data_IF_603495509468
#
_entry.id   IF_603495509468
#
_cell.length_a   1.000
_cell.length_b   1.000
_cell.length_c   1.000
_cell.angle_alpha   90.00
_cell.angle_beta   90.00
_cell.angle_gamma   90.00
#
_symmetry.space_group_name_H-M   'P 1'
#
loop_
_entity.id
_entity.type
_entity.pdbx_description
1 polymer ?
#
# COMPACT_ATOMS: atom_id res chain seq x y z
N UNK A 1 -24.18 -32.65 -26.79
CA UNK A 1 -22.28 -32.71 -26.74
C UNK A 1 -22.39 -31.09 -26.29
N UNK A 2 -21.75 -30.65 -25.45
CA UNK A 2 -21.62 -29.43 -24.68
C UNK A 2 -20.35 -29.19 -25.30
N UNK A 3 -20.30 -27.64 -26.04
CA UNK A 3 -19.14 -26.77 -26.27
C UNK A 3 -18.46 -26.65 -25.05
N UNK A 4 -16.78 -26.87 -25.24
CA UNK A 4 -16.19 -26.28 -24.40
C UNK A 4 -15.92 -25.17 -24.45
N UNK A 5 -16.84 -24.05 -24.35
CA UNK A 5 -16.14 -22.74 -24.95
C UNK A 5 -14.36 -22.27 -23.66
N UNK A 6 -13.32 -22.48 -24.36
CA UNK A 6 -12.20 -22.24 -23.91
C UNK A 6 -11.91 -21.11 -23.98
N UNK A 7 -12.25 -20.61 -22.06
CA UNK A 7 -11.29 -19.01 -22.40
C UNK A 7 -10.82 -18.56 -22.72
N UNK A 8 -11.24 -16.93 -22.74
CA UNK A 8 -9.76 -16.43 -23.74
C UNK A 8 -8.60 -16.39 -22.70
N UNK A 9 -7.42 -16.19 -22.89
CA UNK A 9 -6.32 -15.66 -22.17
C UNK A 9 -6.19 -14.80 -20.91
N UNK A 10 -7.23 -13.94 -22.02
CA UNK A 10 -7.26 -12.40 -20.90
C UNK A 10 -8.56 -12.87 -20.20
N UNK A 11 -9.24 -13.44 -19.94
CA UNK A 11 -10.75 -14.10 -19.28
C UNK A 11 -9.88 -14.42 -18.20
N UNK A 12 -9.03 -15.42 -18.68
CA UNK A 12 -8.95 -16.44 -17.09
C UNK A 12 -7.64 -15.33 -16.47
N UNK A 13 -6.78 -14.50 -17.23
CA UNK A 13 -6.37 -13.38 -16.44
C UNK A 13 -6.92 -12.17 -15.24
N UNK A 14 -8.03 -12.21 -16.20
CA UNK A 14 -9.11 -11.41 -14.94
C UNK A 14 -9.50 -12.28 -13.93
N UNK A 15 -9.48 -13.22 -14.31
CA UNK A 15 -10.59 -14.11 -12.54
C UNK A 15 -9.08 -14.28 -12.03
N UNK A 16 -8.01 -14.33 -12.61
CA UNK A 16 -7.06 -14.77 -11.47
C UNK A 16 -6.54 -13.28 -10.67
N UNK A 17 -6.97 -12.43 -10.68
CA UNK A 17 -7.37 -11.06 -9.97
C UNK A 17 -8.68 -10.73 -9.52
N UNK A 18 -9.54 -11.55 -9.59
CA UNK A 18 -11.03 -11.37 -8.79
C UNK A 18 -11.26 -11.23 -7.60
N UNK A 19 -9.91 -11.84 -6.50
CA UNK A 19 -9.82 -11.70 -5.14
C UNK A 19 -8.73 -10.57 -4.81
N UNK A 20 -8.47 -9.15 -5.82
CA UNK A 20 -7.84 -8.24 -5.30
C UNK A 20 -8.55 -7.26 -5.67
N UNK A 21 -8.18 -6.56 -4.50
CA UNK A 21 -8.95 -4.89 -4.00
C UNK A 21 -8.63 -4.06 -5.69
N UNK A 22 -9.76 -3.97 -6.23
CA UNK A 22 -9.44 -2.93 -7.45
C UNK A 22 -10.29 -1.61 -6.44
N UNK A 23 -9.62 -0.33 -7.42
CA UNK A 23 -9.77 0.89 -6.58
C UNK A 23 -8.98 2.38 -7.45
N UNK A 24 -9.39 3.15 -7.26
CA UNK A 24 -8.66 4.26 -8.08
C UNK A 24 -8.50 5.60 -7.40
N UNK A 25 -7.62 6.73 -7.84
CA UNK A 25 -7.15 7.81 -7.04
C UNK A 25 -7.67 8.70 -8.36
N UNK A 26 -8.52 10.04 -8.26
CA UNK A 26 -8.79 10.32 -9.57
C UNK A 26 -9.01 9.68 -10.63
N UNK A 27 -8.22 9.60 -11.80
CA UNK A 27 -7.90 9.09 -13.34
C UNK A 27 -7.02 7.90 -12.82
N UNK A 28 -6.07 7.49 -11.64
CA UNK A 28 -5.22 6.46 -11.96
C UNK A 28 -6.03 5.16 -11.00
N UNK A 29 -6.03 4.15 -11.36
CA UNK A 29 -6.45 3.15 -11.09
C UNK A 29 -5.23 2.02 -10.40
N UNK A 30 -5.43 1.89 -9.01
CA UNK A 30 -4.52 0.83 -8.24
C UNK A 30 -5.09 -0.73 -7.99
N UNK A 31 -4.50 -1.26 -7.57
CA UNK A 31 -4.90 -2.44 -6.82
C UNK A 31 -4.20 -2.46 -5.26
N UNK A 32 -4.76 -3.86 -4.38
CA UNK A 32 -4.24 -3.90 -3.28
C UNK A 32 -3.73 -5.98 -3.52
N UNK A 33 -2.99 -5.96 -3.83
CA UNK A 33 -2.43 -7.51 -3.77
C UNK A 33 -1.38 -8.60 -2.71
N UNK A 34 -1.54 -9.54 -2.60
CA UNK A 34 -1.16 -10.29 -1.90
C UNK A 34 0.13 -10.59 -2.47
N UNK A 35 1.56 -10.45 -1.73
CA UNK A 35 2.90 -10.27 -2.07
C UNK A 35 3.56 -11.55 -0.79
N UNK A 36 4.01 -12.20 -0.79
CA UNK A 36 4.20 -13.67 0.07
C UNK A 36 3.01 -13.50 1.48
N UNK A 37 3.83 -12.82 2.78
CA UNK A 37 2.55 -12.39 4.19
C UNK A 37 2.14 -11.30 4.05
N UNK A 38 2.55 -10.46 2.89
CA UNK A 38 2.07 -9.06 3.00
C UNK A 38 1.18 -8.30 1.74
N UNK A 39 0.82 -7.04 1.89
CA UNK A 39 -0.41 -6.59 0.37
C UNK A 39 0.82 -5.79 0.34
N UNK A 40 0.73 -5.18 -1.04
CA UNK A 40 1.30 -3.98 -1.74
C UNK A 40 0.56 -3.37 -2.53
N UNK A 41 0.15 -2.12 -2.57
CA UNK A 41 -0.40 -1.16 -3.04
C UNK A 41 0.23 -0.89 -4.72
N UNK A 42 -0.23 -1.25 -5.73
CA UNK A 42 0.37 -1.05 -7.28
C UNK A 42 -0.70 -0.49 -8.03
N UNK A 43 0.13 0.58 -8.97
CA UNK A 43 -0.69 0.87 -9.84
C UNK A 43 -1.04 0.16 -11.08
N UNK A 44 -1.81 -0.39 -12.07
CA UNK A 44 -2.77 -1.25 -12.53
C UNK A 44 -1.91 -1.11 -13.93
N UNK A 45 -1.35 -0.30 -14.12
CA UNK A 45 -0.17 0.26 -15.37
C UNK A 45 0.91 -0.02 -15.31
N UNK A 46 1.41 -0.19 -13.73
CA UNK A 46 2.67 -0.61 -13.12
C UNK A 46 3.09 -1.50 -13.82
N UNK A 47 4.33 -1.74 -13.90
CA UNK A 47 5.40 -2.77 -14.40
C UNK A 47 5.52 -3.96 -13.44
N UNK A 48 5.33 -3.36 -11.98
CA UNK A 48 5.08 -4.27 -11.02
C UNK A 48 3.97 -5.08 -10.89
N UNK A 49 2.84 -4.53 -11.30
CA UNK A 49 1.38 -5.43 -11.01
C UNK A 49 1.43 -6.16 -12.30
N UNK A 50 1.85 -5.96 -13.90
CA UNK A 50 2.24 -6.63 -14.95
C UNK A 50 3.30 -7.89 -14.46
N UNK A 51 4.17 -7.96 -14.11
CA UNK A 51 4.78 -9.15 -13.06
C UNK A 51 4.08 -10.16 -11.90
N UNK A 52 3.59 -9.57 -11.11
CA UNK A 52 2.59 -10.22 -10.34
C UNK A 52 1.40 -11.03 -11.64
N UNK A 53 0.83 -9.85 -12.22
CA UNK A 53 -0.51 -11.04 -12.91
C UNK A 53 0.34 -12.14 -13.86
N UNK A 54 1.75 -12.21 -14.55
CA UNK A 54 2.41 -12.49 -14.81
C UNK A 54 2.74 -13.89 -14.03
N UNK A 55 2.99 -13.75 -13.20
CA UNK A 55 3.06 -14.75 -11.75
C UNK A 55 2.16 -15.28 -11.66
N UNK A 56 1.49 -14.87 -11.30
CA UNK A 56 -0.28 -15.66 -10.94
C UNK A 56 -0.26 -16.58 -12.36
N UNK A 57 -0.61 -16.22 -13.56
CA UNK A 57 -0.81 -17.19 -14.81
C UNK A 57 0.36 -18.58 -14.93
N UNK A 58 1.56 -17.70 -15.09
CA UNK A 58 2.31 -18.66 -15.06
C UNK A 58 2.34 -19.94 -13.48
N UNK A 59 1.76 -19.73 -12.18
CA UNK A 59 1.26 -20.41 -11.67
C UNK A 59 0.60 -21.35 -11.54
N UNK A 60 -0.33 -20.77 -12.45
CA UNK A 60 -2.18 -21.82 -12.40
C UNK A 60 -1.89 -22.07 -13.91
N UNK A 61 -1.16 -22.39 -14.55
CA UNK A 61 -1.04 -22.62 -16.27
C UNK A 61 0.27 -23.56 -16.34
N UNK A 62 1.58 -22.92 -15.62
CA UNK A 62 3.01 -23.25 -16.20
C UNK A 62 3.10 -22.48 -17.52
N UNK A 63 2.32 -21.51 -17.95
CA UNK A 63 3.12 -20.82 -19.10
C UNK A 63 2.70 -19.12 -18.97
N UNK A 64 3.92 -18.65 -19.51
CA UNK A 64 3.73 -16.64 -19.32
C UNK A 64 2.71 -16.48 -20.17
N UNK A 65 1.24 -15.64 -20.03
CA UNK A 65 0.56 -14.89 -20.83
C UNK A 65 1.22 -13.85 -21.72
N UNK A 66 0.62 -14.18 -23.35
CA UNK A 66 1.21 -13.20 -24.36
C UNK A 66 0.77 -11.95 -23.83
N UNK A 67 1.67 -11.00 -24.73
CA UNK A 67 1.34 -9.26 -24.11
C UNK A 67 0.24 -8.62 -24.49
N UNK A 68 -0.44 -9.55 -25.65
CA UNK A 68 -1.76 -8.95 -26.03
C UNK A 68 -2.42 -9.65 -25.14
N UNK A 69 -3.01 -10.95 -24.45
CA UNK A 69 -4.01 -10.81 -23.95
C UNK A 69 -3.51 -10.43 -22.24
N UNK A 70 -2.16 -10.36 -21.79
CA UNK A 70 -2.00 -9.01 -20.78
C UNK A 70 -2.42 -7.80 -21.15
N UNK A 71 -2.14 -7.25 -21.86
CA UNK A 71 -2.76 -5.78 -22.21
C UNK A 71 -4.62 -6.07 -22.47
N UNK A 72 -5.33 -7.03 -22.68
CA UNK A 72 -6.54 -7.48 -22.83
C UNK A 72 -7.00 -7.05 -21.28
N UNK A 73 -6.47 -8.08 -20.34
CA UNK A 73 -7.08 -8.17 -19.31
C UNK A 73 -6.72 -6.97 -18.16
N UNK A 74 -5.13 -6.33 -18.54
CA UNK A 74 -5.29 -4.92 -17.70
C UNK A 74 -6.16 -3.71 -18.25
N UNK A 75 -6.75 -3.24 -19.28
CA UNK A 75 -7.69 -2.67 -19.84
C UNK A 75 -9.14 -2.89 -19.05
N UNK A 76 -9.31 -4.73 -18.75
CA UNK A 76 -10.67 -4.76 -18.61
C UNK A 76 -10.57 -4.44 -16.80
N UNK A 77 -9.49 -4.91 -16.03
CA UNK A 77 -8.91 -4.62 -14.67
C UNK A 77 -9.36 -2.98 -14.66
N UNK A 78 -8.41 -1.77 -15.35
CA UNK A 78 -8.47 -0.40 -15.07
C UNK A 78 -9.87 -0.01 -15.34
N UNK A 79 -10.37 -0.12 -16.13
CA UNK A 79 -11.99 -0.31 -16.37
C UNK A 79 -12.70 0.03 -15.07
N UNK A 80 -12.77 -1.96 -14.49
CA UNK A 80 -13.69 -1.90 -13.32
C UNK A 80 -12.98 -0.84 -11.80
N UNK A 81 -11.65 -0.96 -12.42
CA UNK A 81 -10.46 0.02 -10.87
C UNK A 81 -11.57 1.70 -10.82
N UNK A 82 -11.88 1.91 -12.09
CA UNK A 82 -12.16 3.06 -12.28
C UNK A 82 -13.86 3.74 -12.40
N UNK A 83 -14.38 3.22 -12.81
CA UNK A 83 -15.73 3.17 -13.32
C UNK A 83 -16.55 1.78 -11.71
N UNK A 84 -16.06 0.41 -11.52
CA UNK A 84 -16.54 -0.14 -10.24
C UNK A 84 -15.82 -0.10 -9.14
N UNK A 85 -15.18 0.49 -9.24
CA UNK A 85 -14.13 0.69 -7.81
C UNK A 85 -14.43 1.92 -6.98
N UNK A 86 -14.04 2.17 -5.32
CA UNK A 86 -13.80 2.75 -4.95
C UNK A 86 -12.92 3.81 -5.20
N UNK A 87 -13.51 5.25 -4.65
CA UNK A 87 -12.42 6.37 -5.19
C UNK A 87 -11.50 6.50 -3.42
N UNK A 88 -10.49 6.03 -3.33
CA UNK A 88 -9.65 6.32 -2.19
C UNK A 88 -8.31 6.79 -2.48
N UNK A 89 -7.94 7.33 -1.48
CA UNK A 89 -6.60 8.14 -1.10
C UNK A 89 -4.93 7.71 -1.02
N UNK A 90 -4.10 7.23 -2.39
CA UNK A 90 -3.05 6.82 -1.97
C UNK A 90 -1.73 7.98 -0.87
N UNK A 91 -1.43 7.30 -0.24
CA UNK A 91 -0.38 8.22 0.78
C UNK A 91 0.98 7.48 0.41
N UNK A 92 1.93 7.91 0.97
CA UNK A 92 3.29 7.67 0.50
C UNK A 92 4.01 6.91 1.69
N UNK A 93 3.66 7.86 2.92
CA UNK A 93 4.26 8.16 4.14
C UNK A 93 3.28 8.23 5.55
N UNK A 94 3.06 9.01 5.46
CA UNK A 94 1.74 9.32 6.56
C UNK A 94 0.52 9.35 5.65
N UNK A 95 -0.70 8.88 6.66
CA UNK A 95 -1.96 9.37 6.40
C UNK A 95 -2.71 9.16 7.91
N UNK A 96 -3.82 9.81 7.64
CA UNK A 96 -4.85 9.86 8.58
C UNK A 96 -5.80 8.82 8.26
N UNK A 97 -6.45 8.26 9.09
CA UNK A 97 -7.86 6.92 8.73
C UNK A 97 -8.68 6.91 9.61
N UNK A 98 -9.88 7.32 9.75
CA UNK A 98 -10.60 7.16 10.75
C UNK A 98 -10.22 7.80 12.40
N UNK A 99 -9.87 9.03 12.24
CA UNK A 99 -8.95 9.63 13.43
C UNK A 99 -7.74 9.25 13.80
N UNK A 100 -7.13 8.47 13.15
CA UNK A 100 -5.93 7.48 13.60
C UNK A 100 -4.90 8.00 12.60
N UNK A 101 -3.53 8.11 13.13
CA UNK A 101 -2.27 8.57 12.16
C UNK A 101 -1.42 7.15 12.18
N UNK A 102 -1.17 7.05 10.51
CA UNK A 102 -0.32 5.85 10.25
C UNK A 102 0.93 6.53 9.42
N UNK A 103 1.98 5.15 10.27
CA UNK A 103 3.26 5.91 9.05
C UNK A 103 4.03 4.54 9.19
N UNK A 104 3.91 4.53 7.41
CA UNK A 104 4.35 3.15 7.16
C UNK A 104 5.90 3.37 7.49
N UNK A 105 6.41 1.97 7.70
CA UNK A 105 7.95 1.90 8.34
C UNK A 105 8.91 1.43 7.34
N UNK A 106 8.20 1.30 5.49
CA UNK A 106 9.03 1.05 4.49
C UNK A 106 10.10 -0.45 4.85
N UNK A 107 9.54 -0.97 6.05
CA UNK A 107 10.46 -2.17 6.09
C UNK A 107 9.99 -3.32 5.30
N UNK A 108 10.67 -4.34 4.91
CA UNK A 108 10.63 -5.40 4.28
C UNK A 108 9.01 -6.23 4.51
N UNK A 109 8.86 -5.97 5.47
CA UNK A 109 7.48 -6.89 5.99
C UNK A 109 6.13 -6.23 5.95
N UNK A 110 6.22 -4.67 5.01
CA UNK A 110 4.85 -4.01 4.90
C UNK A 110 4.58 -3.09 6.10
N UNK A 111 4.82 -3.38 7.07
CA UNK A 111 4.41 -2.39 8.79
C UNK A 111 4.08 -1.12 8.47
N UNK A 112 2.86 -0.77 9.35
CA UNK A 112 3.13 0.62 9.94
C UNK A 112 2.86 0.42 11.05
N UNK A 113 2.80 1.90 12.01
CA UNK A 113 2.46 2.36 12.99
C UNK A 113 1.62 3.02 13.18
N UNK A 114 0.27 2.82 13.63
CA UNK A 114 -0.78 3.40 13.85
C UNK A 114 -0.73 3.78 15.39
N UNK A 115 -1.32 4.98 15.14
CA UNK A 115 -0.84 6.09 16.41
C UNK A 115 -2.32 6.41 16.39
N UNK A 116 -2.72 6.16 18.00
CA UNK A 116 -4.30 6.75 18.46
C UNK A 116 -3.63 7.79 19.33
N UNK A 117 -4.75 8.97 19.52
CA UNK A 117 -4.55 9.46 21.10
C UNK A 117 -4.04 9.27 22.20
N UNK A 118 -3.74 7.47 22.61
CA UNK A 118 -3.69 6.98 23.91
C UNK A 118 -2.23 6.44 23.66
N UNK A 119 -2.15 5.50 22.64
CA UNK A 119 -0.80 5.11 21.88
C UNK A 119 -0.75 4.74 20.72
N UNK A 120 1.03 4.12 20.93
CA UNK A 120 1.18 3.55 19.12
C UNK A 120 0.95 2.17 18.92
N UNK A 121 0.45 1.39 17.99
CA UNK A 121 1.31 0.02 17.82
C UNK A 121 1.76 -0.28 16.20
N UNK A 122 3.14 -1.04 16.37
CA UNK A 122 3.32 -1.98 14.94
C UNK A 122 2.41 -2.77 14.63
N UNK A 123 1.75 -2.35 13.19
CA UNK A 123 0.90 -3.16 12.98
C UNK A 123 1.46 -3.71 11.20
N UNK A 124 1.18 -5.26 10.97
CA UNK A 124 1.01 -6.09 9.68
C UNK A 124 0.53 -5.67 8.33
N UNK A 125 -1.20 -5.30 8.88
CA UNK A 125 -1.69 -4.62 8.06
C UNK A 125 -2.81 -3.59 8.03
N UNK A 126 -2.17 -2.47 7.45
CA UNK A 126 -2.67 -1.19 7.91
C UNK A 126 -4.31 -1.14 6.83
N UNK A 127 -5.36 -0.47 6.97
CA UNK A 127 -6.15 0.27 6.60
C UNK A 127 -5.99 1.31 5.26
N UNK A 128 -4.76 1.93 5.32
CA UNK A 128 -4.18 3.11 4.56
C UNK A 128 -3.35 2.30 2.98
N UNK A 129 -4.00 3.11 2.41
CA UNK A 129 -3.65 2.58 0.74
C UNK A 129 -1.95 3.21 1.04
N UNK A 130 -0.87 2.74 1.66
CA UNK A 130 0.37 3.01 0.65
C UNK A 130 1.21 2.55 -0.34
N UNK A 131 1.36 3.58 -0.99
CA UNK A 131 2.43 3.28 -2.27
C UNK A 131 3.83 4.03 -1.99
N UNK A 132 4.46 2.46 -1.92
CA UNK A 132 5.77 2.39 -1.82
C UNK A 132 6.50 3.05 -2.86
N UNK A 133 7.46 4.50 -3.48
CA UNK A 133 8.01 4.95 -3.87
C UNK A 133 9.72 3.81 -3.97
N UNK A 134 10.57 3.87 -4.85
CA UNK A 134 11.56 3.07 -5.52
C UNK A 134 12.66 3.83 -4.58
N UNK A 135 13.03 5.19 -3.59
CA UNK A 135 13.98 5.34 -2.75
C UNK A 135 13.40 5.60 -1.81
N UNK A 136 12.03 4.81 -1.24
CA UNK A 136 11.57 5.09 0.13
C UNK A 136 12.60 4.07 0.92
N UNK A 137 12.88 4.44 2.19
CA UNK A 137 13.91 3.43 3.04
C UNK A 137 13.11 3.30 4.36
N UNK A 138 13.67 2.25 5.26
CA UNK A 138 13.06 1.33 5.71
C UNK A 138 13.05 2.78 7.69
N UNK A 139 12.56 2.97 7.96
CA UNK A 139 12.60 3.86 9.03
C UNK A 139 12.76 2.44 10.44
N UNK A 140 13.06 2.78 11.99
CA UNK A 140 13.92 1.67 12.58
C UNK A 140 12.51 1.55 13.46
N UNK A 141 12.05 0.75 14.22
CA UNK A 141 11.19 0.12 14.25
C UNK A 141 11.30 0.82 16.08
N UNK A 142 10.01 1.46 16.16
CA UNK A 142 10.08 2.80 17.52
C UNK A 142 9.91 1.58 18.36
N UNK A 143 10.83 1.99 19.41
CA UNK A 143 10.71 1.69 20.88
C UNK A 143 9.92 2.24 21.97
N UNK A 144 9.35 1.40 22.53
CA UNK A 144 8.80 2.65 23.67
C UNK A 144 9.85 3.15 24.64
N UNK A 145 9.87 4.31 24.83
CA UNK A 145 11.13 4.91 25.44
C UNK A 145 10.74 4.76 27.04
N UNK A 146 11.82 4.86 27.68
CA UNK A 146 12.17 4.69 28.85
C UNK A 146 12.87 6.11 29.09
N UNK A 147 12.71 7.66 28.43
CA UNK A 147 13.65 8.73 28.49
C UNK A 147 12.50 9.69 28.42
N UNK A 148 12.64 11.04 29.04
CA UNK A 148 12.03 11.85 29.44
C UNK A 148 12.08 12.63 27.74
N UNK A 149 10.61 13.12 27.71
CA UNK A 149 10.36 14.23 26.23
C UNK A 149 11.61 15.87 26.52
N UNK A 150 12.20 15.54 27.46
CA UNK A 150 13.73 16.26 27.78
C UNK A 150 14.34 15.97 26.65
N UNK A 151 14.98 15.11 26.36
CA UNK A 151 15.91 14.30 25.43
C UNK A 151 15.47 15.44 24.04
N UNK A 152 14.28 15.63 23.55
CA UNK A 152 13.87 16.36 22.25
C UNK A 152 14.83 17.48 22.15
N UNK A 153 14.88 17.94 23.39
CA UNK A 153 15.47 19.85 23.89
C UNK A 153 16.63 19.98 23.01
N UNK A 154 17.44 18.87 22.72
CA UNK A 154 18.68 19.30 22.02
C UNK A 154 18.20 19.35 20.73
N UNK A 155 17.53 18.93 20.28
CA UNK A 155 17.19 19.07 18.75
C UNK A 155 15.77 20.14 17.73
N UNK A 156 15.26 20.86 19.04
CA UNK A 156 14.54 21.78 19.18
C UNK A 156 15.09 23.07 19.33
N UNK A 157 15.19 23.97 18.08
CA UNK A 157 15.51 25.67 17.74
C UNK A 157 14.84 26.44 18.60
N UNK A 158 13.96 25.81 20.29
CA UNK A 158 13.44 27.08 20.97
C UNK A 158 14.83 26.96 22.11
N UNK A 159 14.58 28.32 22.48
CA UNK A 159 15.89 29.11 23.32
C UNK A 159 15.77 28.33 24.46
N UNK A 160 17.21 27.04 24.75
CA UNK A 160 16.91 25.65 25.17
C UNK A 160 17.12 26.10 26.83
N UNK A 161 16.82 27.48 27.49
CA UNK A 161 16.94 27.97 28.33
C UNK A 161 15.44 28.81 28.74
N UNK A 162 14.55 28.96 27.73
CA UNK A 162 13.32 28.80 27.93
C UNK A 162 12.07 28.00 28.04
N UNK A 163 11.84 27.87 29.29
CA UNK A 163 10.81 26.71 30.13
C UNK A 163 9.53 26.96 29.31
N UNK A 164 9.30 27.83 29.39
CA UNK A 164 7.50 28.29 29.05
C UNK A 164 8.16 28.00 27.76
N UNK A 165 8.61 28.49 26.27
CA UNK A 165 8.65 27.86 25.13
C UNK A 165 8.43 26.84 24.77
N UNK A 166 9.20 25.99 25.77
CA UNK A 166 9.36 24.19 26.11
C UNK A 166 7.67 23.92 26.36
N UNK A 167 7.28 24.20 27.43
CA UNK A 167 5.93 23.98 27.59
C UNK A 167 4.28 23.60 26.62
N UNK A 168 4.85 25.01 26.09
CA UNK A 168 3.76 25.10 24.75
C UNK A 168 3.91 24.08 23.25
N UNK A 169 5.27 23.81 23.18
CA UNK A 169 5.75 22.71 22.25
C UNK A 169 5.18 21.10 22.80
N UNK A 170 4.76 21.05 24.13
CA UNK A 170 4.25 19.74 24.83
C UNK A 170 2.51 19.78 24.73
N UNK A 171 2.00 20.61 24.70
CA UNK A 171 0.39 21.55 24.67
C UNK A 171 -0.11 20.61 23.91
#
# INVERSE_FOLDING_TARGET
MQERVTKSQATRLVALAADVELFHTGEIAYTRVPVGTHHEVLGLRAAAFKRWLGRQSYQASGAAPTAAALQDALGVLESQALYDGPDRPIFTRVAEHDGDLYLDLGDPDWRAVRITSERWEVIADSPVMFRRARGLRPLPVPVQGKESLDDLRRFINVGLEDQHAWVLLLA
#
